data_IF_775159300559
#
_entry.id   IF_775159300559
#
_cell.length_a   1.000
_cell.length_b   1.000
_cell.length_c   1.000
_cell.angle_alpha   90.00
_cell.angle_beta   90.00
_cell.angle_gamma   90.00
#
_symmetry.space_group_name_H-M   'P 1'
#
loop_
_entity.id
_entity.type
_entity.pdbx_description
1 polymer ?
#
# COMPACT_ATOMS: atom_id res chain seq x y z
N UNK A 1 -25.62 8.99 2.75
CA UNK A 1 -25.33 8.15 3.73
C UNK A 1 -24.87 8.26 4.93
N UNK A 2 -24.00 9.43 4.85
CA UNK A 2 -22.88 10.24 6.36
C UNK A 2 -23.21 11.78 5.32
N UNK A 3 -22.76 12.43 4.70
CA UNK A 3 -22.96 13.49 4.11
C UNK A 3 -21.28 13.80 4.61
N UNK A 4 -20.71 13.28 5.06
CA UNK A 4 -18.82 13.82 4.78
C UNK A 4 -18.42 13.79 3.30
N UNK A 5 -17.57 14.76 2.94
CA UNK A 5 -17.32 14.84 2.23
C UNK A 5 -15.78 13.98 2.03
N UNK A 6 -15.18 13.67 0.89
CA UNK A 6 -13.76 12.74 0.69
C UNK A 6 -12.63 13.84 0.58
N UNK A 7 -12.97 15.70 0.35
CA UNK A 7 -12.49 15.91 0.29
C UNK A 7 -10.93 16.47 1.21
N UNK A 8 -9.86 16.72 1.09
CA UNK A 8 -8.79 16.36 2.03
C UNK A 8 -8.21 15.64 2.88
N UNK A 9 -9.46 14.52 3.00
CA UNK A 9 -9.47 13.28 4.66
C UNK A 9 -9.21 12.18 3.65
N UNK A 10 -9.83 12.38 2.34
CA UNK A 10 -9.93 10.58 1.74
C UNK A 10 -10.40 9.63 2.25
N UNK A 11 -10.22 8.43 2.03
CA UNK A 11 -10.74 7.41 3.09
C UNK A 11 -10.08 6.66 4.01
N UNK A 12 -10.14 6.63 5.14
CA UNK A 12 -9.38 6.26 6.31
C UNK A 12 -9.59 4.56 6.28
N UNK A 13 -8.20 4.04 5.49
CA UNK A 13 -8.58 2.18 6.47
C UNK A 13 -8.60 2.01 7.53
N UNK A 14 -9.29 1.04 7.93
CA UNK A 14 -10.05 0.01 9.09
C UNK A 14 -8.80 -0.32 9.50
N UNK A 15 -7.53 -1.00 8.57
CA UNK A 15 -6.55 -1.74 9.11
C UNK A 15 -5.55 -1.40 8.28
N UNK A 16 -4.16 -0.68 8.85
CA UNK A 16 -3.16 0.76 8.31
C UNK A 16 -2.08 -0.72 8.27
N UNK A 17 -1.71 -0.76 6.92
CA UNK A 17 -0.37 -1.41 6.81
C UNK A 17 0.85 0.04 6.27
N UNK A 18 1.92 -0.89 6.79
CA UNK A 18 3.72 -0.22 6.51
C UNK A 18 3.42 -0.01 5.04
N UNK A 19 3.82 1.18 4.70
CA UNK A 19 3.89 0.95 3.04
C UNK A 19 5.18 2.37 3.06
N UNK A 20 5.66 2.65 2.07
CA UNK A 20 6.61 3.49 1.87
C UNK A 20 6.60 4.61 2.07
N UNK A 21 5.30 5.19 1.36
CA UNK A 21 5.04 6.52 2.12
C UNK A 21 4.69 6.92 3.60
N UNK A 22 5.09 6.00 4.52
CA UNK A 22 3.61 6.28 5.80
C UNK A 22 4.05 7.24 6.45
N UNK A 23 4.96 8.02 6.23
CA UNK A 23 5.77 8.97 6.82
C UNK A 23 5.56 10.70 5.57
N UNK A 24 5.01 10.35 4.66
CA UNK A 24 4.65 11.38 3.92
C UNK A 24 3.50 11.87 4.15
N UNK A 25 3.46 13.44 4.12
CA UNK A 25 2.21 13.99 3.98
C UNK A 25 2.01 14.28 2.12
N UNK A 26 1.23 13.42 1.85
CA UNK A 26 0.50 13.32 0.19
C UNK A 26 -0.72 13.63 0.64
N UNK A 27 -1.50 14.41 -0.38
CA UNK A 27 -2.69 14.18 -1.14
C UNK A 27 -3.43 15.51 -1.14
N UNK A 28 -4.31 15.92 -1.58
CA UNK A 28 -5.27 16.83 -1.88
C UNK A 28 -5.15 17.88 -0.95
N UNK A 29 -5.04 17.87 0.40
CA UNK A 29 -4.80 19.02 1.61
C UNK A 29 -3.38 19.75 1.74
N UNK A 30 -2.67 19.12 0.69
CA UNK A 30 -1.15 19.94 0.87
C UNK A 30 -1.04 19.93 -0.46
N UNK A 31 -2.08 21.10 -1.67
CA UNK A 31 -1.74 21.33 -2.54
C UNK A 31 -2.02 23.19 -2.10
N UNK A 32 -1.58 23.96 -2.52
CA UNK A 32 -1.59 25.64 -2.02
C UNK A 32 -3.17 26.22 -2.03
N UNK A 33 -4.10 25.66 -3.21
CA UNK A 33 -5.60 26.14 -3.39
C UNK A 33 -6.44 25.11 -2.96
N UNK A 34 -6.37 24.39 -1.91
CA UNK A 34 -7.13 23.10 -1.85
C UNK A 34 -8.59 23.70 -1.38
N UNK A 35 -10.00 23.41 -1.92
CA UNK A 35 -11.14 23.63 -1.63
C UNK A 35 -11.24 23.15 0.29
N UNK A 36 -12.00 23.64 0.88
CA UNK A 36 -12.46 23.43 2.40
C UNK A 36 -13.50 22.36 2.15
N UNK A 37 -13.05 21.37 3.60
CA UNK A 37 -13.66 20.41 3.45
C UNK A 37 -15.00 20.67 4.03
N UNK A 38 -16.45 20.22 3.63
CA UNK A 38 -17.60 20.62 3.68
C UNK A 38 -18.57 19.51 3.85
N UNK A 39 -19.42 19.61 4.64
CA UNK A 39 -20.18 18.80 5.18
C UNK A 39 -22.17 18.83 4.74
N UNK A 40 -22.76 17.64 4.35
CA UNK A 40 -24.11 17.82 3.70
C UNK A 40 -24.65 16.97 4.84
N UNK A 41 -26.43 17.11 4.81
CA UNK A 41 -27.41 16.23 5.72
C UNK A 41 -27.01 14.67 5.62
N UNK A 42 -26.88 13.82 6.29
CA UNK A 42 -26.84 12.50 5.74
C UNK A 42 -28.63 12.06 4.93
N UNK A 43 -28.50 11.34 3.99
CA UNK A 43 -29.18 10.75 3.78
C UNK A 43 -29.74 9.33 4.19
N UNK A 44 -30.64 9.19 4.53
CA UNK A 44 -31.44 8.12 4.85
C UNK A 44 -31.08 6.61 4.54
N UNK A 45 -30.53 5.64 5.67
CA UNK A 45 -29.83 4.29 5.24
C UNK A 45 -29.76 3.43 6.83
N UNK A 46 -29.98 2.24 6.28
CA UNK A 46 -29.43 1.41 6.96
C UNK A 46 -28.33 0.81 7.04
N UNK A 47 -27.94 1.12 8.03
CA UNK A 47 -26.17 0.38 8.30
C UNK A 47 -26.48 -1.35 8.52
N UNK A 48 -25.38 -1.75 7.85
CA UNK A 48 -25.26 -3.56 8.03
C UNK A 48 -23.91 -3.56 8.51
N UNK A 49 -23.95 -4.47 9.61
CA UNK A 49 -23.13 -3.91 10.66
C UNK A 49 -22.58 -5.41 10.64
N UNK A 50 -22.62 -6.90 10.21
CA UNK A 50 -22.76 -8.09 10.13
C UNK A 50 -21.29 -8.61 10.38
N UNK A 51 -20.97 -7.46 9.45
CA UNK A 51 -19.38 -7.41 9.54
C UNK A 51 -18.28 -7.57 10.69
N UNK A 52 -18.62 -6.12 11.22
CA UNK A 52 -18.34 -5.49 12.43
C UNK A 52 -18.04 -5.71 13.92
N UNK A 53 -18.55 -7.09 14.11
CA UNK A 53 -18.65 -8.31 15.49
C UNK A 53 -17.31 -8.40 15.57
N UNK A 54 -16.35 -8.80 14.94
CA UNK A 54 -14.99 -9.20 14.95
C UNK A 54 -13.89 -7.96 14.50
N UNK A 55 -13.93 -7.69 13.87
CA UNK A 55 -13.20 -6.43 13.65
C UNK A 55 -11.66 -5.73 14.24
N UNK A 56 -12.41 -5.41 15.54
CA UNK A 56 -11.17 -5.31 16.89
C UNK A 56 -10.27 -6.46 16.69
N UNK A 57 -10.55 -8.03 16.63
CA UNK A 57 -9.88 -9.12 16.82
C UNK A 57 -9.21 -8.90 15.34
N UNK A 58 -9.80 -9.17 14.08
CA UNK A 58 -9.10 -8.77 13.09
C UNK A 58 -8.09 -7.59 12.85
N UNK A 59 -8.03 -6.57 13.51
CA UNK A 59 -7.15 -5.21 13.57
C UNK A 59 -6.01 -5.98 14.33
N UNK A 60 -6.31 -6.49 15.27
CA UNK A 60 -5.07 -7.17 16.35
C UNK A 60 -4.17 -8.15 15.53
N UNK A 61 -4.97 -9.23 15.44
CA UNK A 61 -4.41 -10.47 14.45
C UNK A 61 -3.66 -9.40 13.16
N UNK A 62 -4.34 -8.79 12.38
CA UNK A 62 -3.40 -7.92 11.28
C UNK A 62 -2.11 -7.60 11.95
N UNK A 63 -2.43 -6.78 12.75
CA UNK A 63 -1.07 -6.36 13.38
C UNK A 63 -0.11 -6.66 13.99
N UNK A 64 -0.48 -8.32 14.36
CA UNK A 64 0.46 -8.97 15.06
C UNK A 64 1.31 -9.54 13.93
N UNK A 65 0.60 -10.05 12.49
CA UNK A 65 0.99 -10.77 11.41
C UNK A 65 1.95 -9.62 10.76
N UNK A 66 1.14 -8.43 10.50
CA UNK A 66 2.26 -7.18 10.05
C UNK A 66 3.60 -6.95 10.79
N UNK A 67 3.42 -6.94 12.11
CA UNK A 67 4.66 -6.70 12.95
C UNK A 67 5.92 -8.11 12.87
N UNK A 68 5.39 -9.40 12.63
CA UNK A 68 6.17 -10.75 12.35
C UNK A 68 6.48 -10.56 11.06
N UNK A 69 6.21 -10.40 10.26
CA UNK A 69 6.98 -10.33 8.74
C UNK A 69 7.88 -9.44 8.41
N UNK A 70 8.91 -10.26 8.33
CA UNK A 70 10.25 -9.40 7.97
C UNK A 70 10.81 -8.39 6.84
N UNK A 71 9.30 -8.90 5.77
CA UNK A 71 9.32 -7.78 4.60
C UNK A 71 8.60 -6.48 5.51
N UNK A 72 7.33 -6.58 5.27
CA UNK A 72 6.66 -5.44 6.49
C UNK A 72 8.04 -4.84 7.18
N UNK A 73 8.76 -5.02 8.40
CA UNK A 73 9.79 -4.48 8.85
C UNK A 73 10.77 -3.67 7.83
N UNK A 74 11.37 -4.47 6.69
CA UNK A 74 11.94 -3.90 6.12
C UNK A 74 11.27 -2.39 5.44
N UNK A 75 10.36 -2.19 4.53
CA UNK A 75 9.04 -1.82 4.16
C UNK A 75 8.90 -0.36 5.07
N UNK A 76 9.16 -0.81 6.43
CA UNK A 76 9.09 0.51 7.60
C UNK A 76 10.21 0.84 7.95
N UNK A 77 11.50 0.37 7.69
CA UNK A 77 12.94 0.73 7.56
C UNK A 77 12.31 1.37 6.21
N UNK A 78 12.46 1.41 5.40
CA UNK A 78 12.69 1.91 3.97
C UNK A 78 11.93 3.16 3.73
N UNK A 79 11.07 3.37 4.51
CA UNK A 79 9.52 4.80 4.62
C UNK A 79 10.33 5.48 5.74
N UNK A 80 11.06 5.20 6.83
CA UNK A 80 11.71 6.30 7.31
C UNK A 80 13.13 6.68 7.05
N UNK A 81 13.87 5.60 6.45
CA UNK A 81 14.89 6.52 5.27
C UNK A 81 14.90 7.29 4.27
N UNK A 82 13.54 7.13 3.53
CA UNK A 82 13.03 8.12 2.56
C UNK A 82 12.23 9.18 3.31
N UNK A 83 12.15 9.14 4.11
CA UNK A 83 11.81 10.43 5.00
C UNK A 83 12.23 11.51 5.44
N UNK A 84 13.77 10.99 6.20
CA UNK A 84 14.84 11.07 6.69
C UNK A 84 15.66 11.89 5.03
N UNK A 85 15.43 11.13 3.94
CA UNK A 85 16.60 11.90 2.53
C UNK A 85 15.59 13.20 2.62
N UNK A 86 14.37 13.02 2.48
CA UNK A 86 12.95 14.47 1.34
C UNK A 86 13.33 15.05 2.66
N UNK A 87 13.62 15.37 3.88
CA UNK A 87 13.74 16.49 5.08
C UNK A 87 15.21 17.02 4.85
N UNK A 88 16.44 15.97 4.17
CA UNK A 88 17.65 16.63 3.59
C UNK A 88 17.98 16.98 2.65
N UNK A 89 17.50 18.51 2.59
CA UNK A 89 17.73 19.33 1.70
C UNK A 89 18.67 20.34 1.30
N UNK A 90 19.80 19.99 2.25
CA UNK A 90 21.28 20.62 2.03
C UNK A 90 22.26 19.34 1.09
N UNK A 91 22.85 20.12 0.02
CA UNK A 91 23.37 19.16 -0.47
C UNK A 91 25.22 19.52 -0.72
N UNK A 92 26.21 19.02 -0.85
CA UNK A 92 27.45 19.34 -0.05
C UNK A 92 27.97 19.69 -2.28
N UNK A 93 28.72 21.09 -2.44
CA UNK A 93 28.61 21.51 -3.82
C UNK A 93 30.12 20.45 -3.97
N UNK A 94 31.23 20.11 -2.83
CA UNK A 94 32.10 20.08 -2.82
C UNK A 94 31.56 17.92 -3.36
N UNK A 95 32.55 18.06 -4.57
CA UNK A 95 32.62 16.44 -5.59
C UNK A 95 32.78 14.72 -4.67
N UNK A 96 33.85 15.25 -4.06
CA UNK A 96 33.91 14.21 -3.16
C UNK A 96 33.18 13.45 -2.09
N UNK A 97 32.69 14.83 -1.58
CA UNK A 97 31.62 14.55 -0.41
C UNK A 97 30.22 14.12 -0.93
N UNK A 98 29.89 14.79 -1.90
CA UNK A 98 29.18 14.49 -3.00
C UNK A 98 29.02 13.02 -3.36
N UNK A 99 29.95 12.72 -4.03
CA UNK A 99 30.08 10.99 -4.78
C UNK A 99 30.31 10.16 -3.50
N UNK A 100 30.96 10.15 -2.13
CA UNK A 100 31.04 9.66 -0.94
C UNK A 100 29.05 9.64 -0.52
N UNK A 101 28.75 10.64 -0.39
CA UNK A 101 27.28 10.65 -0.17
C UNK A 101 26.26 9.30 -0.72
N UNK A 102 26.51 9.94 -2.38
CA UNK A 102 25.31 9.36 -3.03
C UNK A 102 25.88 7.21 -2.96
N UNK A 103 27.88 6.84 -2.46
CA UNK A 103 27.69 5.74 -2.46
C UNK A 103 27.27 4.96 -1.57
N UNK A 104 26.92 6.01 -0.26
CA UNK A 104 26.17 5.43 0.92
C UNK A 104 24.93 5.23 0.81
N UNK A 105 24.23 6.46 0.47
CA UNK A 105 22.69 6.19 0.00
C UNK A 105 22.65 4.97 -1.15
N UNK A 106 23.52 4.78 -1.89
CA UNK A 106 23.05 3.55 -2.88
C UNK A 106 22.94 1.98 -2.14
N UNK A 107 24.17 2.08 -1.44
CA UNK A 107 24.39 0.45 -0.57
C UNK A 107 23.01 0.74 0.40
N UNK A 108 22.72 2.03 1.12
CA UNK A 108 21.68 1.82 1.71
C UNK A 108 20.41 0.84 1.32
N UNK A 109 20.11 1.43 -0.52
CA UNK A 109 18.68 1.14 -1.26
C UNK A 109 19.25 -0.27 -1.33
N UNK A 110 19.96 -1.00 -1.83
CA UNK A 110 20.39 -2.57 -2.16
C UNK A 110 19.86 -3.06 -1.18
N UNK A 111 19.65 -2.84 0.51
CA UNK A 111 18.92 -3.46 1.55
C UNK A 111 17.90 -3.67 0.93
N UNK A 112 17.31 -2.79 0.40
CA UNK A 112 15.56 -2.65 0.04
C UNK A 112 15.10 -3.42 -1.25
N UNK A 113 16.08 -3.31 -2.09
CA UNK A 113 15.90 -3.69 -3.69
C UNK A 113 15.33 -5.31 -3.68
N UNK A 114 15.16 -6.09 -3.06
CA UNK A 114 14.32 -7.49 -2.84
C UNK A 114 13.22 -6.88 -2.39
N UNK A 115 12.78 -6.16 -1.57
CA UNK A 115 11.13 -6.19 -0.83
C UNK A 115 10.33 -6.84 -1.28
N UNK A 116 9.95 -6.62 -3.37
CA UNK A 116 8.99 -7.23 -4.06
C UNK A 116 9.18 -8.07 -5.13
N UNK A 117 10.54 -8.91 -5.07
CA UNK A 117 10.91 -9.73 -5.63
C UNK A 117 10.44 -11.31 -5.17
N UNK A 118 10.45 -11.77 -3.76
CA UNK A 118 9.90 -13.26 -3.74
C UNK A 118 8.33 -13.32 -3.87
N UNK A 119 7.96 -14.12 -4.35
CA UNK A 119 7.19 -14.92 -4.11
C UNK A 119 5.82 -14.88 -3.33
N UNK A 120 4.63 -15.09 -3.03
CA UNK A 120 3.93 -14.89 -2.14
C UNK A 120 3.59 -16.58 -1.99
N UNK A 121 2.64 -17.21 -1.27
CA UNK A 121 2.00 -18.71 -1.83
C UNK A 121 0.81 -18.61 -2.21
N UNK A 122 0.69 -17.24 -2.51
CA UNK A 122 -0.46 -17.08 -3.50
C UNK A 122 -0.54 -17.10 -4.99
N UNK A 123 -1.90 -18.10 -5.31
CA UNK A 123 -1.73 -18.65 -6.89
C UNK A 123 -2.76 -17.48 -7.28
N UNK A 124 -2.70 -16.94 -8.46
CA UNK A 124 -3.33 -16.14 -9.30
C UNK A 124 -3.71 -16.67 -10.35
N UNK A 125 -4.61 -16.87 -10.67
CA UNK A 125 -5.34 -17.35 -12.27
C UNK A 125 -6.77 -16.34 -12.60
N UNK A 126 -6.74 -16.31 -14.28
CA UNK A 126 -7.63 -15.59 -14.77
C UNK A 126 -8.77 -16.47 -14.81
N UNK A 127 -10.06 -15.53 -14.62
CA UNK A 127 -11.70 -15.68 -14.96
C UNK A 127 -11.94 -16.52 -16.38
N UNK A 128 -12.32 -17.58 -16.62
CA UNK A 128 -12.66 -18.28 -18.14
C UNK A 128 -13.38 -17.39 -19.12
N UNK A 129 -14.22 -16.45 -18.41
CA UNK A 129 -14.94 -15.61 -18.90
C UNK A 129 -14.38 -14.71 -19.55
N UNK A 130 -13.22 -14.30 -18.96
CA UNK A 130 -12.06 -13.15 -19.73
C UNK A 130 -11.05 -13.34 -20.62
N UNK A 131 -10.82 -14.82 -20.75
CA UNK A 131 -9.69 -15.42 -21.24
C UNK A 131 -9.90 -15.87 -22.57
N UNK A 132 -11.33 -14.88 -22.63
CA UNK A 132 -12.03 -15.54 -24.26
C UNK A 132 -11.18 -13.78 -25.13
N UNK A 133 -10.90 -12.70 -24.30
CA UNK A 133 -10.72 -11.67 -25.11
C UNK A 133 -9.44 -11.68 -24.91
N UNK A 134 -8.59 -12.18 -23.97
CA UNK A 134 -7.29 -11.76 -23.63
C UNK A 134 -6.44 -13.08 -24.36
N UNK A 135 -7.13 -14.02 -25.19
CA UNK A 135 -6.25 -14.23 -25.82
C UNK A 135 -6.26 -14.17 -27.43
N UNK A 136 -7.29 -13.00 -27.47
CA UNK A 136 -7.56 -12.14 -28.99
C UNK A 136 -6.20 -11.72 -29.34
N UNK A 137 -5.48 -11.12 -27.97
CA UNK A 137 -4.17 -10.08 -28.63
C UNK A 137 -3.12 -10.82 -27.51
N UNK A 138 -2.23 -11.06 -27.74
CA UNK A 138 -0.80 -11.37 -27.67
C UNK A 138 -0.15 -9.83 -26.62
N UNK A 139 -0.12 -8.80 -26.88
CA UNK A 139 0.00 -7.87 -26.20
C UNK A 139 -0.99 -8.09 -24.80
N UNK A 140 -1.70 -8.12 -24.91
CA UNK A 140 -2.69 -8.45 -23.66
C UNK A 140 -2.69 -9.41 -22.66
N UNK A 141 -1.98 -10.72 -23.49
CA UNK A 141 -1.81 -11.86 -22.80
C UNK A 141 -0.43 -11.61 -22.12
N UNK A 142 0.42 -10.66 -22.82
CA UNK A 142 1.79 -10.82 -21.88
C UNK A 142 1.65 -9.75 -20.91
N UNK A 143 0.98 -8.82 -21.09
CA UNK A 143 0.93 -7.70 -20.20
C UNK A 143 -0.36 -8.68 -18.45
N UNK A 144 -0.93 -9.60 -19.32
CA UNK A 144 -1.91 -10.22 -17.87
C UNK A 144 -1.00 -10.98 -17.76
N UNK A 145 0.01 -11.98 -17.97
CA UNK A 145 0.89 -12.63 -17.62
C UNK A 145 1.58 -11.99 -16.46
N UNK A 146 2.27 -10.88 -16.92
CA UNK A 146 3.22 -9.81 -16.15
C UNK A 146 2.34 -9.17 -14.71
N UNK A 147 1.46 -8.75 -14.83
CA UNK A 147 0.40 -8.72 -13.86
C UNK A 147 0.08 -9.31 -12.79
N UNK A 148 -0.13 -10.63 -13.19
CA UNK A 148 -0.63 -12.11 -12.36
C UNK A 148 1.03 -12.45 -11.81
N UNK A 149 1.81 -12.13 -12.27
CA UNK A 149 3.48 -12.39 -11.52
C UNK A 149 3.31 -11.36 -10.67
N UNK A 150 3.45 -10.19 -10.84
CA UNK A 150 3.13 -8.71 -9.93
C UNK A 150 2.38 -8.82 -8.52
N UNK A 151 1.17 -9.42 -9.13
CA UNK A 151 0.15 -9.85 -7.86
C UNK A 151 0.74 -10.59 -6.95
N UNK A 152 1.62 -12.53 -7.58
CA UNK A 152 1.67 -13.47 -6.84
C UNK A 152 3.56 -12.51 -6.33
N UNK A 153 4.20 -11.36 -6.14
CA UNK A 153 4.46 -10.92 -5.53
C UNK A 153 4.54 -9.61 -4.61
N UNK A 154 2.81 -9.45 -4.20
CA UNK A 154 2.41 -8.78 -3.40
C UNK A 154 1.93 -9.03 -2.32
N UNK A 155 2.85 -8.38 -1.34
CA UNK A 155 2.75 -8.47 0.21
C UNK A 155 1.32 -7.83 0.86
N UNK A 156 0.87 -7.37 0.31
CA UNK A 156 -0.35 -6.13 0.96
C UNK A 156 -1.50 -6.99 0.53
N UNK A 157 -1.31 -7.79 -0.89
CA UNK A 157 -2.55 -8.67 -1.27
C UNK A 157 -2.67 -9.58 -0.57
N UNK A 158 -1.57 -9.94 0.44
CA UNK A 158 -1.71 -11.48 0.62
C UNK A 158 -2.11 -11.06 2.26
N UNK A 159 -1.98 -9.93 2.94
CA UNK A 159 -2.20 -9.60 4.24
C UNK A 159 -3.99 -9.18 4.15
N UNK A 160 -4.08 -8.75 2.88
CA UNK A 160 -5.80 -8.24 2.74
C UNK A 160 -6.74 -9.42 2.28
N UNK A 161 -5.84 -10.76 1.55
CA UNK A 161 -6.63 -12.25 1.78
C UNK A 161 -6.67 -12.39 2.96
N UNK A 162 -5.44 -12.19 3.92
CA UNK A 162 -5.90 -12.96 5.14
C UNK A 162 -6.24 -12.36 6.05
N UNK A 163 -7.24 -11.21 5.92
CA UNK A 163 -7.49 -10.43 6.97
C UNK A 163 -9.08 -10.25 6.27
N UNK A 164 -9.50 -10.68 4.90
CA UNK A 164 -11.11 -11.12 4.10
C UNK A 164 -11.09 -12.70 4.58
N UNK A 165 -10.07 -13.55 4.52
CA UNK A 165 -10.33 -14.67 5.23
C UNK A 165 -10.77 -14.74 6.80
N UNK A 166 -10.25 -14.15 7.67
CA UNK A 166 -10.88 -14.13 9.08
C UNK A 166 -11.73 -13.28 9.08
N UNK A 167 -12.73 -12.55 8.30
CA UNK A 167 -13.98 -12.01 7.83
C UNK A 167 -14.84 -12.68 7.76
N UNK A 168 -14.53 -13.95 6.82
CA UNK A 168 -15.56 -15.23 6.35
C UNK A 168 -15.64 -15.94 7.35
N UNK A 169 -14.07 -16.35 8.09
CA UNK A 169 -14.02 -17.83 9.08
C UNK A 169 -14.74 -16.97 10.31
N UNK A 170 -15.70 -16.94 10.13
CA UNK A 170 -16.78 -16.68 11.95
C UNK A 170 -15.97 -17.55 13.25
#
# INVERSE_FOLDING_TARGET
MDGHSTQLKGVTPDIILPDNYSFFEFGEKEQDFAIKWDEILSANYVVCTDYLKNIKRIKKNSKKRSKKNKDFSLIYESAQFLKKRSEDTKISLNYEKYKKNEEKIEKISEKYKDLFTKKTDLEFSNLKIDMIEIEKDTTILKSRKEWLNALAKDIYVKESFSVLKELIDK
#
